data_IF_340145340737
#
_entry.id   IF_340145340737
#
_cell.length_a   1.000
_cell.length_b   1.000
_cell.length_c   1.000
_cell.angle_alpha   90.00
_cell.angle_beta   90.00
_cell.angle_gamma   90.00
#
_symmetry.space_group_name_H-M   'P 1'
#
loop_
_entity.id
_entity.type
_entity.pdbx_description
1 polymer ?
#
# COMPACT_ATOMS: atom_id res chain seq x y z
N UNK A 1 19.40 11.99 18.38
CA UNK A 1 18.58 13.34 18.52
C UNK A 1 18.52 14.75 19.50
N UNK A 2 17.90 14.60 20.77
CA UNK A 2 18.22 15.67 21.91
C UNK A 2 19.89 15.90 21.78
N UNK A 3 20.72 15.36 21.79
CA UNK A 3 22.00 15.87 21.97
C UNK A 3 22.93 16.54 20.67
N UNK A 4 21.70 16.52 20.01
CA UNK A 4 22.29 17.22 18.45
C UNK A 4 21.29 18.24 17.66
N UNK A 5 20.22 18.68 18.79
CA UNK A 5 18.97 19.42 18.59
C UNK A 5 18.31 19.03 17.24
N UNK A 6 18.09 17.71 17.19
CA UNK A 6 17.26 17.52 16.05
C UNK A 6 15.94 17.23 16.56
N UNK A 7 15.13 18.11 15.71
CA UNK A 7 13.36 17.83 15.94
C UNK A 7 13.10 16.84 15.24
N UNK A 8 11.91 15.94 15.50
CA UNK A 8 11.49 14.62 14.92
C UNK A 8 9.88 14.92 14.64
N UNK A 9 9.43 14.57 13.27
CA UNK A 9 7.92 14.96 13.28
C UNK A 9 7.35 13.63 12.81
N UNK A 10 6.47 12.81 13.48
CA UNK A 10 6.18 11.68 12.59
C UNK A 10 4.88 12.11 11.78
N UNK A 11 4.61 11.12 10.81
CA UNK A 11 3.46 11.00 9.85
C UNK A 11 3.39 9.36 9.66
N UNK A 12 2.10 9.31 10.19
CA UNK A 12 2.10 7.86 10.49
C UNK A 12 0.51 7.70 9.68
N UNK A 13 -0.99 6.84 10.70
CA UNK A 13 -2.33 6.58 10.35
C UNK A 13 -2.74 7.99 9.57
N UNK A 14 -2.21 9.05 10.02
CA UNK A 14 -2.88 10.51 9.53
C UNK A 14 -2.72 10.80 8.02
N UNK A 15 -0.91 10.46 7.59
CA UNK A 15 -0.91 9.84 6.36
C UNK A 15 -1.06 9.29 5.67
N UNK A 16 -1.62 7.64 6.02
CA UNK A 16 -1.98 6.36 5.93
C UNK A 16 -3.50 7.14 4.80
N UNK A 17 -4.31 7.66 5.66
CA UNK A 17 -5.95 8.48 5.37
C UNK A 17 -5.96 9.54 4.30
N UNK A 18 -4.27 10.36 4.54
CA UNK A 18 -4.62 11.40 3.59
C UNK A 18 -3.54 11.07 1.73
N UNK A 19 -2.85 10.34 2.50
CA UNK A 19 -1.50 9.86 1.08
C UNK A 19 -1.22 9.17 0.77
N UNK A 20 -1.03 8.01 1.52
CA UNK A 20 -0.54 6.60 1.39
C UNK A 20 -1.67 5.41 0.50
N UNK A 21 -2.56 6.16 0.96
CA UNK A 21 -3.76 5.47 -0.13
C UNK A 21 -4.23 5.64 -1.57
N UNK A 22 -3.69 7.07 -1.63
CA UNK A 22 -3.99 7.59 -2.91
C UNK A 22 -2.48 7.41 -3.78
N UNK A 23 -1.49 7.33 -3.11
CA UNK A 23 -0.01 6.64 -3.98
C UNK A 23 0.19 5.54 -4.39
N UNK A 24 -0.56 4.61 -3.06
CA UNK A 24 -0.87 3.05 -3.83
C UNK A 24 -1.40 2.98 -5.06
N UNK A 25 -2.42 3.78 -5.12
CA UNK A 25 -3.64 3.76 -5.89
C UNK A 25 -3.25 4.27 -7.12
N UNK A 26 -2.15 5.75 -7.15
CA UNK A 26 -1.34 6.28 -8.70
C UNK A 26 -0.38 5.13 -8.98
N UNK A 27 0.31 4.04 -8.02
CA UNK A 27 1.00 3.54 -8.40
C UNK A 27 0.50 2.25 -9.20
N UNK A 28 -0.40 1.64 -8.48
CA UNK A 28 -1.28 0.90 -9.28
C UNK A 28 -1.82 0.91 -10.47
N UNK A 29 -2.20 2.00 -10.75
CA UNK A 29 -3.23 2.81 -12.15
C UNK A 29 -4.31 2.03 -11.56
N UNK A 30 -5.12 2.57 -10.50
CA UNK A 30 -6.74 2.32 -10.38
C UNK A 30 -7.08 3.58 -10.63
N UNK A 31 -8.01 3.83 -11.67
CA UNK A 31 -8.51 5.41 -11.62
C UNK A 31 -9.89 5.15 -11.04
N UNK A 32 -9.91 6.23 -10.15
CA UNK A 32 -11.42 6.61 -9.73
C UNK A 32 -11.53 5.53 -8.65
N UNK A 33 -10.69 5.18 -7.89
CA UNK A 33 -11.06 4.57 -6.38
C UNK A 33 -11.05 5.27 -5.25
N UNK A 34 -12.26 4.79 -4.60
CA UNK A 34 -12.56 5.54 -3.54
C UNK A 34 -11.58 5.02 -2.24
N UNK A 35 -11.85 5.29 -1.38
CA UNK A 35 -10.87 5.37 0.24
C UNK A 35 -12.02 3.61 0.55
N UNK A 36 -10.62 2.71 0.86
CA UNK A 36 -11.37 1.40 1.81
C UNK A 36 -12.14 1.81 3.04
N UNK A 37 -11.65 2.22 4.07
CA UNK A 37 -11.93 2.49 4.67
C UNK A 37 -12.19 3.78 5.30
N UNK A 38 -13.64 4.61 5.25
CA UNK A 38 -13.51 6.06 5.50
C UNK A 38 -13.91 6.55 6.75
N UNK A 39 -12.83 7.51 7.01
CA UNK A 39 -12.49 7.44 8.34
C UNK A 39 -12.95 9.10 8.71
N UNK A 40 -12.48 10.26 7.32
CA UNK A 40 -12.89 11.46 7.80
C UNK A 40 -13.47 12.07 6.79
N UNK A 41 -14.72 12.27 6.64
CA UNK A 41 -15.28 13.58 5.58
C UNK A 41 -15.20 11.97 4.35
N UNK A 42 -14.47 12.36 3.18
CA UNK A 42 -14.54 11.40 1.85
C UNK A 42 -12.85 10.94 1.87
N UNK A 43 -12.23 10.82 2.55
CA UNK A 43 -10.96 10.61 3.11
C UNK A 43 -10.91 9.01 3.88
N UNK A 44 -10.02 8.36 4.14
CA UNK A 44 -9.81 6.91 4.47
C UNK A 44 -8.95 6.13 4.09
N UNK A 45 -8.64 5.01 5.31
CA UNK A 45 -7.36 3.87 5.02
C UNK A 45 -7.59 3.07 3.80
N UNK A 46 -6.54 2.98 3.08
CA UNK A 46 -6.34 1.88 1.60
C UNK A 46 -7.40 2.77 1.08
N UNK A 47 -7.49 2.14 -0.70
CA UNK A 47 -8.06 2.46 -1.82
C UNK A 47 -8.52 1.06 -2.14
N UNK A 48 -10.25 1.41 -2.59
CA UNK A 48 -10.89 0.15 -3.41
C UNK A 48 -11.31 0.65 -4.95
N UNK A 49 -10.80 -0.26 -5.83
CA UNK A 49 -11.20 0.30 -7.67
C UNK A 49 -11.20 -0.64 -8.42
N UNK A 50 -11.52 0.07 -9.61
CA UNK A 50 -11.79 -1.85 -10.68
C UNK A 50 -10.63 -1.11 -11.72
N UNK A 51 -9.93 -2.11 -12.22
CA UNK A 51 -8.86 -2.01 -13.35
C UNK A 51 -9.51 -2.51 -14.46
N UNK A 52 -9.47 -1.68 -15.61
CA UNK A 52 -10.39 -1.52 -17.09
C UNK A 52 -10.45 -3.00 -17.53
N UNK A 53 -9.81 -3.76 -17.20
CA UNK A 53 -9.62 -5.46 -17.43
C UNK A 53 -9.42 -6.52 -16.42
N UNK A 54 -10.31 -7.32 -16.33
CA UNK A 54 -9.60 -8.61 -15.68
C UNK A 54 -8.38 -8.87 -16.51
N UNK A 55 -7.25 -8.96 -14.87
CA UNK A 55 -6.10 -9.65 -15.29
C UNK A 55 -6.24 -11.44 -14.27
N UNK A 56 -5.29 -12.30 -14.76
CA UNK A 56 -5.13 -13.10 -13.79
C UNK A 56 -4.32 -12.53 -12.53
N UNK A 57 -4.79 -13.63 -11.24
CA UNK A 57 -3.79 -12.90 -9.77
C UNK A 57 -2.38 -13.02 -9.96
N UNK A 58 -2.12 -13.90 -10.86
CA UNK A 58 -0.33 -14.24 -11.34
C UNK A 58 0.18 -13.30 -11.53
N UNK A 59 -0.78 -12.30 -13.11
CA UNK A 59 0.11 -10.95 -13.56
C UNK A 59 -0.36 -9.82 -12.49
N UNK A 60 -1.47 -10.01 -11.67
CA UNK A 60 -1.27 -8.47 -10.93
C UNK A 60 -0.14 -8.87 -9.53
N UNK A 61 0.08 -10.05 -9.07
CA UNK A 61 1.13 -9.94 -8.39
C UNK A 61 2.67 -10.16 -8.71
N UNK A 62 3.00 -10.18 -10.37
CA UNK A 62 3.60 -9.53 -10.81
C UNK A 62 3.97 -8.49 -11.16
N UNK A 63 2.77 -7.17 -11.46
CA UNK A 63 2.87 -5.94 -11.41
C UNK A 63 2.98 -5.19 -10.16
N UNK A 64 2.42 -5.91 -9.06
CA UNK A 64 2.90 -5.00 -8.11
C UNK A 64 4.18 -5.29 -7.45
N UNK A 65 4.92 -6.70 -7.56
CA UNK A 65 6.61 -6.93 -7.44
C UNK A 65 6.96 -5.44 -8.34
N UNK A 66 6.74 -5.38 -9.60
CA UNK A 66 7.49 -4.49 -10.79
C UNK A 66 7.51 -3.12 -10.19
N UNK A 67 5.74 -2.11 -9.76
CA UNK A 67 5.39 -1.34 -9.32
C UNK A 67 6.09 -0.52 -8.49
N UNK A 68 6.01 -1.14 -7.57
CA UNK A 68 6.95 -1.14 -6.11
C UNK A 68 7.90 -1.91 -5.76
N UNK A 69 8.46 -1.93 -6.97
CA UNK A 69 10.31 -2.42 -6.99
C UNK A 69 10.13 -3.15 -5.43
N UNK A 70 9.14 -4.44 -5.06
CA UNK A 70 9.60 -5.71 -4.12
C UNK A 70 10.19 -6.82 -4.55
N UNK A 71 11.23 -7.26 -4.36
CA UNK A 71 11.61 -8.63 -4.68
C UNK A 71 10.81 -9.68 -4.71
N UNK A 72 9.51 -9.78 -3.44
CA UNK A 72 8.94 -11.15 -3.58
C UNK A 72 7.55 -10.49 -2.74
N UNK A 73 6.32 -11.17 -3.06
CA UNK A 73 5.19 -11.02 -2.18
C UNK A 73 4.71 -12.85 -2.17
N UNK A 74 4.12 -12.93 -1.35
CA UNK A 74 3.51 -13.49 -1.05
C UNK A 74 1.91 -13.73 -1.47
N UNK A 75 1.15 -14.90 -1.87
CA UNK A 75 -0.16 -14.93 -2.70
C UNK A 75 -0.92 -15.57 -2.23
N UNK A 76 -2.11 -15.88 -1.85
CA UNK A 76 -2.91 -16.40 -1.23
C UNK A 76 -4.11 -16.25 -2.15
N UNK A 77 -4.63 -17.69 -2.55
CA UNK A 77 -5.77 -17.96 -4.04
C UNK A 77 -5.16 -18.76 -4.59
N UNK A 78 -6.35 -19.00 -5.87
CA UNK A 78 -5.91 -19.29 -6.77
C UNK A 78 -5.37 -18.41 -7.96
N UNK A 79 -3.88 -18.78 -8.10
CA UNK A 79 -3.16 -17.26 -8.95
C UNK A 79 -3.24 -17.72 -10.61
N UNK A 80 -4.13 -18.38 -10.99
CA UNK A 80 -5.04 -18.72 -12.37
C UNK A 80 -6.41 -17.76 -12.77
N UNK A 81 -6.86 -17.62 -11.19
CA UNK A 81 -8.41 -16.83 -10.90
C UNK A 81 -7.83 -15.78 -11.88
N UNK A 82 -9.12 -14.59 -12.10
CA UNK A 82 -9.43 -13.31 -12.58
C UNK A 82 -9.61 -12.43 -11.58
N UNK A 83 -9.05 -11.31 -11.82
CA UNK A 83 -9.59 -10.68 -10.46
C UNK A 83 -9.32 -9.33 -10.90
N UNK A 84 -10.40 -8.03 -11.26
CA UNK A 84 -10.80 -6.92 -11.59
C UNK A 84 -11.10 -5.81 -10.25
N UNK A 85 -11.82 -6.37 -9.19
CA UNK A 85 -12.04 -5.03 -8.15
C UNK A 85 -10.72 -5.55 -7.35
N UNK A 86 -9.65 -4.38 -7.12
CA UNK A 86 -9.07 -4.68 -6.28
C UNK A 86 -8.53 -3.55 -4.97
N UNK A 87 -8.53 -3.92 -4.14
CA UNK A 87 -8.89 -3.38 -2.91
C UNK A 87 -7.02 -3.05 -2.61
N UNK A 88 -6.39 -2.07 -1.99
CA UNK A 88 -4.98 -2.20 -1.41
C UNK A 88 -4.80 -0.74 -0.27
N UNK A 89 -4.34 -2.15 0.77
CA UNK A 89 -4.03 -1.00 1.87
C UNK A 89 -2.58 -1.51 2.62
N UNK A 90 -1.67 -0.37 1.91
CA UNK A 90 -0.35 -0.27 2.41
C UNK A 90 -0.29 -0.76 3.77
N UNK A 91 1.20 -1.21 4.44
CA UNK A 91 1.68 -1.54 5.61
C UNK A 91 1.08 -2.66 6.11
N UNK A 92 0.40 -2.37 6.97
CA UNK A 92 -0.58 -3.84 8.28
C UNK A 92 -2.05 -3.54 8.07
N UNK A 93 -2.43 -4.14 6.82
CA UNK A 93 -4.05 -4.04 5.93
C UNK A 93 -4.57 -5.20 6.65
N UNK A 94 -4.10 -5.92 7.57
CA UNK A 94 -5.24 -7.20 8.33
C UNK A 94 -6.51 -6.45 8.82
N UNK A 95 -6.71 -5.45 9.50
CA UNK A 95 -8.04 -5.05 10.02
C UNK A 95 -8.83 -4.99 8.59
N UNK A 96 -8.34 -4.22 7.49
CA UNK A 96 -8.68 -3.97 5.98
C UNK A 96 -8.86 -5.43 5.78
N UNK A 97 -8.92 -6.59 5.69
CA UNK A 97 -9.71 -7.73 5.60
C UNK A 97 -11.29 -7.83 5.37
N UNK A 98 -12.28 -7.24 6.67
CA UNK A 98 -13.44 -7.06 6.98
C UNK A 98 -13.86 -6.30 5.84
N UNK A 99 -12.92 -5.10 5.75
CA UNK A 99 -13.81 -3.69 4.51
C UNK A 99 -13.92 -4.36 3.38
N UNK A 100 -12.61 -4.88 3.17
CA UNK A 100 -12.02 -5.30 0.95
C UNK A 100 -13.30 -6.52 1.16
N UNK A 101 -13.74 -7.79 1.67
CA UNK A 101 -14.65 -8.27 1.87
C UNK A 101 -16.40 -7.76 1.74
N UNK A 102 -16.53 -7.19 2.43
CA UNK A 102 -17.96 -6.61 2.70
C UNK A 102 -17.93 -5.51 1.31
N UNK A 103 -17.19 -4.96 0.90
CA UNK A 103 -17.00 -4.46 -0.65
C UNK A 103 -16.89 -5.40 -1.71
N UNK A 104 -16.52 -6.39 -2.02
CA UNK A 104 -16.58 -7.73 -2.88
C UNK A 104 -15.41 -7.43 -3.74
N UNK A 105 -14.49 -6.64 -3.18
CA UNK A 105 -12.59 -6.90 -3.70
C UNK A 105 -12.51 -8.15 -3.75
N UNK A 106 -11.94 -8.95 -5.23
CA UNK A 106 -11.48 -9.79 -5.58
C UNK A 106 -10.11 -10.17 -5.04
N UNK A 107 -9.11 -9.35 -4.82
CA UNK A 107 -8.24 -9.35 -3.90
C UNK A 107 -7.94 -8.25 -3.13
N UNK A 108 -7.25 -8.32 -1.80
CA UNK A 108 -6.48 -6.82 -1.29
C UNK A 108 -5.11 -7.55 -1.21
N UNK A 109 -4.48 -6.43 -1.70
CA UNK A 109 -2.91 -6.30 -1.56
C UNK A 109 -2.10 -5.20 -0.33
N UNK A 110 -1.68 -5.94 0.37
CA UNK A 110 -1.36 -5.59 1.98
C UNK A 110 0.02 -5.76 2.20
N UNK A 111 0.61 -5.56 3.51
CA UNK A 111 1.70 -6.79 3.86
C UNK A 111 1.02 -6.86 5.84
N UNK A 112 2.04 -7.67 5.89
CA UNK A 112 1.96 -8.27 7.64
C UNK A 112 0.18 -9.56 7.63
N UNK A 113 0.29 -10.22 6.33
CA UNK A 113 -0.88 -11.22 6.54
C UNK A 113 -0.42 -12.36 7.73
N UNK A 114 -0.70 -12.79 8.26
CA UNK A 114 -0.94 -13.75 8.74
C UNK A 114 -0.85 -15.29 7.91
N UNK A 115 -0.71 -16.42 8.74
CA UNK A 115 -0.90 -17.56 7.57
C UNK A 115 -2.62 -18.10 7.75
N UNK A 116 -3.28 -18.04 8.64
CA UNK A 116 -4.88 -17.95 8.81
C UNK A 116 -5.41 -16.62 8.09
N UNK A 117 -5.17 -15.75 8.75
CA UNK A 117 -5.95 -14.96 8.09
C UNK A 117 -5.76 -15.05 6.11
N UNK A 118 -4.92 -15.47 5.37
CA UNK A 118 -5.00 -15.29 4.45
C UNK A 118 -5.46 -16.58 3.38
N UNK A 119 -5.47 -17.42 4.66
CA UNK A 119 -6.45 -19.01 4.24
C UNK A 119 -8.26 -18.40 4.42
N UNK A 120 -8.23 -17.80 5.49
CA UNK A 120 -10.14 -17.65 5.86
C UNK A 120 -10.52 -16.49 5.00
N UNK A 121 -9.12 -16.00 4.30
CA UNK A 121 -9.78 -14.96 3.72
C UNK A 121 -10.12 -15.20 1.98
N UNK A 122 -9.00 -16.05 1.72
CA UNK A 122 -9.63 -17.08 0.26
C UNK A 122 -10.61 -18.14 0.50
N UNK A 123 -11.18 -18.53 1.61
CA UNK A 123 -12.51 -19.13 2.08
C UNK A 123 -13.77 -18.66 1.57
N UNK A 124 -13.68 -17.32 2.19
CA UNK A 124 -14.40 -15.70 1.89
C UNK A 124 -14.55 -15.40 0.60
N UNK A 125 -13.73 -16.43 -0.04
CA UNK A 125 -13.69 -15.87 -1.83
C UNK A 125 -13.19 -14.43 -2.22
N UNK A 126 -12.14 -13.77 -1.66
CA UNK A 126 -10.96 -13.05 -2.05
C UNK A 126 -9.36 -12.95 -1.70
N UNK A 127 -8.42 -13.20 -2.93
CA UNK A 127 -7.36 -13.29 -2.90
C UNK A 127 -6.39 -12.12 -1.72
N UNK A 128 -5.48 -12.57 -1.52
CA UNK A 128 -4.49 -11.82 -1.14
C UNK A 128 -3.45 -11.77 -1.66
N UNK A 129 -2.42 -10.79 -1.87
CA UNK A 129 -1.24 -10.37 -2.22
C UNK A 129 -0.51 -9.42 -0.89
N UNK A 130 0.40 -10.50 -0.31
CA UNK A 130 1.08 -9.62 1.28
C UNK A 130 2.26 -9.48 0.24
N UNK A 131 2.89 -8.20 0.19
CA UNK A 131 3.87 -7.60 -0.24
C UNK A 131 4.29 -6.93 0.45
N UNK A 132 4.29 -7.57 2.04
CA UNK A 132 5.33 -6.71 3.52
C UNK A 132 4.80 -5.46 3.57
N UNK A 133 5.24 -4.71 4.98
CA UNK A 133 4.71 -3.80 5.30
C UNK A 133 5.41 -2.38 4.35
N UNK A 134 6.75 -2.88 4.80
CA UNK A 134 7.90 -1.76 4.30
C UNK A 134 7.45 -2.05 2.49
N UNK A 135 7.13 -2.69 1.64
CA UNK A 135 6.82 -2.82 0.87
C UNK A 135 6.32 -1.68 -0.01
N UNK A 136 5.19 -1.89 0.86
CA UNK A 136 4.53 -0.91 -0.25
C UNK A 136 4.45 0.22 0.27
N UNK A 137 4.89 1.18 1.58
CA UNK A 137 4.78 2.66 2.35
C UNK A 137 6.15 3.03 1.95
N UNK A 138 6.88 2.35 1.35
CA UNK A 138 8.55 3.06 1.07
C UNK A 138 8.18 4.51 0.18
N UNK A 139 7.59 4.44 -0.81
CA UNK A 139 7.00 5.64 -1.48
C UNK A 139 6.47 6.56 -0.19
N UNK A 140 6.58 6.68 1.04
CA UNK A 140 6.33 7.76 1.53
C UNK A 140 7.48 8.79 1.34
N UNK A 141 9.07 8.20 1.43
CA UNK A 141 9.87 9.09 1.57
C UNK A 141 10.44 9.88 0.40
N UNK A 142 9.82 9.22 -0.88
CA UNK A 142 9.99 9.73 -2.18
C UNK A 142 9.11 10.91 -2.31
N UNK A 143 7.73 10.92 -1.77
CA UNK A 143 7.15 11.28 -1.67
C UNK A 143 6.85 13.01 -1.14
N UNK A 144 7.41 12.69 0.30
CA UNK A 144 7.35 13.63 1.24
C UNK A 144 9.01 14.65 0.73
N UNK A 145 10.24 13.91 0.33
CA UNK A 145 11.04 14.44 0.01
C UNK A 145 11.00 15.13 -1.56
N UNK A 146 9.88 15.21 -2.34
CA UNK A 146 9.35 15.83 -2.82
C UNK A 146 8.64 16.93 -2.77
N UNK A 147 7.58 16.93 -1.89
CA UNK A 147 6.44 17.87 -1.17
C UNK A 147 7.52 18.58 -0.53
N UNK A 148 8.13 18.48 0.77
CA UNK A 148 9.05 19.35 1.51
C UNK A 148 10.04 20.06 0.25
N UNK A 149 10.89 19.54 -1.04
CA UNK A 149 11.43 20.40 -1.90
C UNK A 149 10.64 21.24 -2.64
N UNK A 150 9.30 21.04 -2.99
CA UNK A 150 8.74 22.08 -3.19
C UNK A 150 8.21 23.36 -2.75
N UNK A 151 7.71 22.58 -1.22
CA UNK A 151 7.18 23.96 -0.18
C UNK A 151 8.65 24.41 0.24
N UNK A 152 10.25 24.15 0.18
CA UNK A 152 10.45 25.26 1.23
C UNK A 152 12.10 25.21 -0.41
N UNK A 153 11.20 25.80 -1.60
CA UNK A 153 11.90 25.99 -2.41
C UNK A 153 12.45 27.68 -2.31
N UNK A 154 12.04 28.28 -1.57
CA UNK A 154 12.38 29.36 -1.22
C UNK A 154 13.13 29.79 0.33
N UNK A 155 13.45 28.88 0.89
CA UNK A 155 14.01 28.26 1.85
C UNK A 155 15.67 27.92 1.80
N UNK A 156 16.13 28.33 2.53
CA UNK A 156 17.57 27.91 2.18
C UNK A 156 17.79 26.18 3.17
N UNK A 157 16.58 25.24 3.54
CA UNK A 157 16.74 24.39 3.98
C UNK A 157 16.94 23.45 2.67
N UNK A 158 17.86 22.60 2.93
CA UNK A 158 18.68 21.29 2.55
C UNK A 158 17.78 20.02 3.20
N UNK A 159 17.21 18.85 1.71
CA UNK A 159 16.41 17.89 2.11
C UNK A 159 17.32 16.56 1.76
N UNK A 160 16.85 15.72 2.19
CA UNK A 160 18.37 14.43 2.49
C UNK A 160 17.02 13.20 2.32
N UNK A 161 17.52 12.34 1.84
CA UNK A 161 16.42 11.00 1.84
C UNK A 161 17.19 9.87 2.46
N UNK A 162 17.07 9.45 3.51
CA UNK A 162 17.75 7.91 3.89
C UNK A 162 17.17 7.17 2.83
N UNK A 163 18.41 6.30 2.39
CA UNK A 163 17.88 5.26 1.71
C UNK A 163 17.70 3.95 2.13
N UNK A 164 16.80 3.56 0.84
CA UNK A 164 15.65 2.52 1.28
C UNK A 164 16.43 1.21 1.98
N UNK A 165 15.88 1.11 3.27
CA UNK A 165 16.33 -0.23 4.27
C UNK A 165 15.62 -0.82 4.13
N UNK A 166 14.96 -2.23 3.85
CA UNK A 166 14.81 -2.77 4.34
C UNK A 166 15.09 -3.76 5.17
N UNK A 167 14.02 -3.74 6.78
CA UNK A 167 14.62 -4.24 7.63
C UNK A 167 14.86 -6.22 7.43
N UNK A 168 14.80 -6.64 6.58
CA UNK A 168 15.33 -8.27 6.38
C UNK A 168 15.42 -8.27 4.87
N UNK A 169 16.06 -9.15 4.41
CA UNK A 169 16.39 -9.77 2.99
C UNK A 169 15.79 -10.98 2.64
N UNK A 170 15.65 -10.94 1.63
CA UNK A 170 15.14 -12.11 0.79
C UNK A 170 15.99 -12.83 0.08
N UNK A 171 16.19 -13.82 0.14
CA UNK A 171 16.74 -14.74 -0.04
C UNK A 171 16.24 -16.12 -1.47
#
# INVERSE_FOLDING_TARGET
LVKNDIAYYALHTNFDVYGMGALAQETLGLDDALPLDILHGEEGIGRIGNLAVPIKLKKLASEVKKKFSIDAVRVYGDIDSKVQKIAISPGSGKSEIDNAVEQGADVLITGDIGHHDGIDCVARGMAIIDAGHYGLEHLFIDYIAYYLGEECKNNKVKIFKEEMCNPYETL
#
